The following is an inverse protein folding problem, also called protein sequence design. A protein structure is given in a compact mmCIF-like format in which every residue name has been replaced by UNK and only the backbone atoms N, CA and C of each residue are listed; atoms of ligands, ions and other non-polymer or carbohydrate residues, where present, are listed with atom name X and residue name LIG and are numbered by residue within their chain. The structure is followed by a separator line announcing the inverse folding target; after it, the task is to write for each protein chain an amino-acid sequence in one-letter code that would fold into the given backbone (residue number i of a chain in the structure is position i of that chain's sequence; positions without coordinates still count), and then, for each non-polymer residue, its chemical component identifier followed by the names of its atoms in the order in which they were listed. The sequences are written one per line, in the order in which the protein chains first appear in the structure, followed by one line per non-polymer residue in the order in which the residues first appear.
data_IF_413568207305
#
_entry.id   IF_413568207305
#
_cell.length_a   1.000
_cell.length_b   1.000
_cell.length_c   1.000
_cell.angle_alpha   90.00
_cell.angle_beta   90.00
_cell.angle_gamma   90.00
#
_symmetry.space_group_name_H-M   'P 1'
#
loop_
_entity.id
_entity.type
_entity.pdbx_description
1 polymer ?
#
# COMPACT_ATOMS: atom_id res chain seq x y z
N UNK A 1 -7.37 -9.59 9.89
CA UNK A 1 -6.47 -9.95 8.55
C UNK A 1 -5.83 -11.40 8.91
N UNK A 2 -5.51 -11.84 10.50
CA UNK A 2 -4.67 -13.35 10.45
C UNK A 2 -5.30 -14.37 9.51
N UNK A 3 -6.65 -14.92 9.48
CA UNK A 3 -7.80 -15.44 9.45
C UNK A 3 -7.65 -15.00 7.87
N UNK A 4 -7.97 -14.36 7.20
CA UNK A 4 -7.90 -14.01 5.69
C UNK A 4 -6.97 -14.35 4.95
N UNK A 5 -5.56 -14.19 5.62
CA UNK A 5 -4.40 -14.39 4.73
C UNK A 5 -3.99 -15.83 4.72
N UNK A 6 -4.36 -16.69 5.88
CA UNK A 6 -4.50 -18.34 6.14
C UNK A 6 -5.21 -18.77 5.17
N UNK A 7 -6.50 -18.22 5.06
CA UNK A 7 -7.49 -18.72 3.97
C UNK A 7 -6.57 -18.42 2.67
N UNK A 8 -6.49 -17.42 1.93
CA UNK A 8 -5.26 -17.23 0.62
C UNK A 8 -3.89 -17.91 0.59
N UNK A 9 -3.18 -18.23 1.90
CA UNK A 9 -2.40 -18.95 1.57
C UNK A 9 -2.40 -20.62 1.76
N UNK A 10 -3.56 -20.79 1.70
CA UNK A 10 -4.41 -22.09 2.00
C UNK A 10 -4.92 -22.29 0.75
N UNK A 11 -5.81 -21.61 -0.01
CA UNK A 11 -6.72 -21.45 -0.88
C UNK A 11 -6.10 -21.37 -2.30
N UNK A 12 -5.03 -20.07 -2.44
CA UNK A 12 -4.58 -19.86 -3.60
C UNK A 12 -2.95 -19.79 -3.63
N UNK A 13 -2.59 -20.65 -2.76
CA UNK A 13 -1.20 -21.17 -3.12
C UNK A 13 -0.37 -20.00 -2.53
N UNK A 14 -0.91 -18.65 -2.13
CA UNK A 14 -0.65 -17.33 -2.11
C UNK A 14 1.17 -17.40 -1.33
N UNK A 15 1.57 -16.11 -1.52
CA UNK A 15 3.29 -16.68 -0.79
C UNK A 15 2.78 -16.27 1.21
N UNK A 16 3.54 -16.92 1.79
CA UNK A 16 3.12 -17.04 3.13
C UNK A 16 4.14 -16.08 3.92
N UNK A 17 3.48 -14.61 3.10
CA UNK A 17 3.93 -13.34 3.89
C UNK A 17 3.61 -13.12 5.06
N UNK A 18 4.74 -12.54 6.56
CA UNK A 18 4.66 -12.27 7.45
C UNK A 18 3.44 -10.89 7.60
N UNK A 19 2.51 -11.54 8.59
CA UNK A 19 1.97 -10.14 9.28
C UNK A 19 2.74 -8.50 9.40
N UNK A 20 3.73 -9.20 10.06
CA UNK A 20 4.67 -8.06 10.49
C UNK A 20 5.54 -7.22 8.50
N UNK A 21 5.68 -8.11 7.89
CA UNK A 21 6.02 -7.92 6.81
C UNK A 21 4.87 -6.81 5.70
N UNK A 22 3.84 -7.61 5.94
CA UNK A 22 2.76 -6.79 4.91
C UNK A 22 2.51 -5.62 5.87
N UNK A 23 2.63 -5.12 7.31
CA UNK A 23 2.51 -3.94 7.48
C UNK A 23 3.62 -3.13 7.55
N UNK A 24 4.98 -3.65 7.30
CA UNK A 24 6.15 -3.07 6.67
C UNK A 24 5.89 -1.84 5.43
N UNK A 25 5.77 -3.08 4.25
CA UNK A 25 5.25 -2.83 3.46
C UNK A 25 3.97 -1.72 3.10
N UNK A 26 3.23 -1.74 3.87
CA UNK A 26 1.74 -0.45 3.93
C UNK A 26 2.65 0.55 4.69
N UNK A 27 3.76 0.35 5.53
CA UNK A 27 3.94 1.62 5.83
C UNK A 27 4.69 2.74 4.76
N UNK A 28 5.76 2.21 4.64
CA UNK A 28 6.61 2.28 3.28
C UNK A 28 5.79 2.91 2.23
N UNK A 29 4.97 1.68 1.71
CA UNK A 29 3.96 2.94 0.70
C UNK A 29 3.38 4.35 1.33
N UNK A 30 2.57 4.52 2.28
CA UNK A 30 2.19 5.40 2.66
C UNK A 30 2.96 6.49 2.82
N UNK A 31 4.43 6.51 3.21
CA UNK A 31 5.81 7.39 3.67
C UNK A 31 5.66 7.79 1.83
N UNK A 32 6.01 6.79 1.29
CA UNK A 32 6.41 7.33 -0.64
C UNK A 32 5.10 8.01 -1.26
N UNK A 33 3.81 7.19 -0.65
CA UNK A 33 2.86 8.34 -1.44
C UNK A 33 2.37 9.47 -0.99
N UNK A 34 2.87 9.47 0.45
CA UNK A 34 2.77 11.30 1.52
C UNK A 34 3.63 12.22 0.42
N UNK A 35 4.71 11.38 0.11
CA UNK A 35 5.93 12.12 -0.84
C UNK A 35 5.81 12.59 -2.00
N UNK A 36 5.04 11.32 -2.75
CA UNK A 36 4.78 11.74 -3.85
C UNK A 36 3.36 12.41 -4.10
N UNK A 37 2.39 12.83 -3.01
CA UNK A 37 1.30 13.70 -3.35
C UNK A 37 2.14 15.29 -3.15
N UNK A 38 3.03 15.34 -1.90
CA UNK A 38 3.46 16.70 -1.69
C UNK A 38 4.15 17.34 -3.31
N UNK A 39 5.01 16.25 -3.72
CA UNK A 39 5.51 16.68 -4.60
C UNK A 39 4.93 16.91 -5.76
N UNK A 40 3.89 16.24 -6.01
CA UNK A 40 2.46 16.61 -7.33
C UNK A 40 1.88 18.53 -6.88
N UNK A 41 2.02 18.84 -5.59
CA UNK A 41 2.17 20.19 -5.15
C UNK A 41 0.55 20.07 -4.03
N UNK A 42 0.11 19.07 -3.90
CA UNK A 42 -1.05 18.36 -2.81
C UNK A 42 -0.64 18.98 -1.64
N UNK A 43 -1.55 20.11 -0.99
CA UNK A 43 -1.36 19.68 0.45
C UNK A 43 -1.99 18.79 1.41
N UNK A 44 -1.21 18.61 2.53
CA UNK A 44 -1.48 17.62 3.50
C UNK A 44 -3.06 17.13 3.65
N UNK A 45 -4.06 18.01 3.81
CA UNK A 45 -5.83 18.18 3.89
C UNK A 45 -5.88 17.81 2.57
N UNK A 46 -5.60 18.16 1.38
CA UNK A 46 -6.03 17.40 -0.01
C UNK A 46 -5.82 16.22 -0.01
N UNK A 47 -4.60 15.58 0.35
CA UNK A 47 -3.85 13.71 0.72
C UNK A 47 -5.20 13.05 1.41
N UNK A 48 -5.80 13.94 2.59
CA UNK A 48 -6.66 13.45 3.42
C UNK A 48 -7.92 13.02 2.89
N UNK A 49 -8.10 14.04 1.57
CA UNK A 49 -9.65 14.08 1.01
C UNK A 49 -9.67 12.93 0.16
N UNK A 50 -8.33 12.69 -0.15
CA UNK A 50 -8.31 11.83 -1.48
C UNK A 50 -9.49 10.52 -1.21
N UNK A 51 -10.12 10.14 -2.65
CA UNK A 51 -11.22 9.21 -2.38
C UNK A 51 -9.92 7.86 -2.79
N UNK A 52 -11.00 6.35 -2.06
CA UNK A 52 -10.32 5.09 -2.25
C UNK A 52 -9.53 4.65 -3.40
N UNK A 53 -10.44 5.34 -4.64
CA UNK A 53 -10.39 4.22 -5.69
C UNK A 53 -8.39 4.98 -6.22
N UNK A 54 -8.58 6.40 -5.75
CA UNK A 54 -7.14 7.02 -6.06
C UNK A 54 -6.06 6.33 -5.45
N UNK A 55 -5.84 6.13 -4.05
CA UNK A 55 -5.16 5.72 -2.91
C UNK A 55 -4.47 4.50 -3.64
N UNK A 56 -6.04 3.46 -4.10
CA UNK A 56 -5.68 2.23 -4.43
C UNK A 56 -4.83 2.22 -5.95
N UNK A 57 -4.52 3.17 -6.91
CA UNK A 57 -4.21 3.39 -7.87
C UNK A 57 -2.65 3.77 -7.37
N UNK A 58 -2.39 4.52 -6.43
CA UNK A 58 -1.37 4.93 -6.45
C UNK A 58 -0.76 3.46 -5.84
N UNK A 59 -1.10 2.80 -4.85
CA UNK A 59 -0.60 1.32 -4.37
C UNK A 59 -0.20 0.39 -5.77
N UNK A 60 -0.91 0.53 -6.74
CA UNK A 60 -0.76 -0.20 -7.94
C UNK A 60 0.37 0.48 -8.77
N UNK A 61 1.03 1.72 -8.98
CA UNK A 61 1.80 2.16 -9.59
C UNK A 61 3.10 1.99 -8.20
N UNK A 62 2.93 1.86 -7.11
CA UNK A 62 3.81 1.40 -6.74
C UNK A 62 4.35 -0.04 -6.37
N UNK A 63 3.42 -0.71 -6.83
CA UNK A 63 3.53 -2.24 -6.76
C UNK A 63 4.48 -2.51 -7.83
N UNK A 64 4.29 -1.99 -9.18
CA UNK A 64 4.81 -1.77 -10.35
C UNK A 64 6.15 -1.15 -10.65
N UNK A 65 6.32 0.12 -9.40
CA UNK A 65 7.71 0.78 -9.57
C UNK A 65 8.69 -0.41 -8.67
N UNK A 66 8.39 -1.13 -7.86
CA UNK A 66 9.12 -2.28 -7.50
C UNK A 66 9.74 -1.94 -5.65
N UNK A 67 8.46 -1.52 -5.16
CA UNK A 67 8.25 -0.77 -3.83
C UNK A 67 9.11 -0.17 -3.62
N UNK A 68 9.58 1.08 -3.88
CA UNK A 68 10.50 2.13 -3.51
C UNK A 68 10.48 2.32 -1.95
N UNK A 69 11.03 2.81 -1.05
CA UNK A 69 10.98 3.62 0.02
C UNK A 69 10.70 5.07 -0.19
#
# INVERSE_FOLDING_TARGET
MRSVRNWLVAKANAPKIGPSEIQGKYAAFQEWYWERELRRGSSEEDILEYPTNELLDAMIEWMESGQPT
#
